data_IF_541345972853
#
_entry.id   IF_541345972853
#
_cell.length_a   1.000
_cell.length_b   1.000
_cell.length_c   1.000
_cell.angle_alpha   90.00
_cell.angle_beta   90.00
_cell.angle_gamma   90.00
#
_symmetry.space_group_name_H-M   'P 1'
#
loop_
_entity.id
_entity.type
_entity.pdbx_description
1 polymer ?
#
# COMPACT_ATOMS: atom_id res chain seq x y z
N UNK A 1 -17.86 -7.49 -35.35
CA UNK A 1 -18.44 -8.28 -34.04
C UNK A 1 -17.14 -8.68 -33.28
N UNK A 2 -16.99 -7.82 -31.86
CA UNK A 2 -16.02 -8.43 -31.50
C UNK A 2 -16.11 -9.61 -31.00
N UNK A 3 -14.52 -10.76 -30.97
CA UNK A 3 -14.78 -11.95 -30.77
C UNK A 3 -15.14 -12.40 -29.13
N UNK A 4 -15.78 -12.76 -28.67
CA UNK A 4 -15.82 -13.09 -27.48
C UNK A 4 -14.82 -13.16 -26.50
N UNK A 5 -13.99 -12.58 -25.18
CA UNK A 5 -12.91 -13.45 -25.08
C UNK A 5 -13.23 -15.03 -24.61
N UNK A 6 -12.24 -16.09 -24.67
CA UNK A 6 -12.33 -17.16 -24.33
C UNK A 6 -13.05 -17.39 -22.91
N UNK A 7 -12.64 -16.39 -22.14
CA UNK A 7 -12.94 -16.32 -20.75
C UNK A 7 -14.88 -16.27 -20.68
N UNK A 8 -15.08 -15.39 -21.36
CA UNK A 8 -16.82 -14.95 -21.25
C UNK A 8 -17.75 -16.41 -21.71
N UNK A 9 -17.05 -16.76 -23.05
CA UNK A 9 -17.48 -17.76 -23.39
C UNK A 9 -17.83 -19.01 -21.89
N UNK A 10 -16.55 -19.05 -21.16
CA UNK A 10 -16.40 -20.63 -20.29
C UNK A 10 -17.06 -20.04 -19.16
N UNK A 11 -17.75 -19.08 -18.97
CA UNK A 11 -18.04 -18.49 -17.94
C UNK A 11 -19.75 -18.73 -18.27
N UNK A 12 -19.91 -17.95 -19.61
CA UNK A 12 -21.24 -17.81 -19.99
C UNK A 12 -21.77 -19.96 -19.78
N UNK A 13 -20.74 -20.92 -20.71
CA UNK A 13 -21.05 -22.58 -20.53
C UNK A 13 -21.30 -22.70 -19.24
N UNK A 14 -20.57 -22.21 -17.77
CA UNK A 14 -20.41 -22.11 -16.43
C UNK A 14 -21.75 -22.13 -16.02
N UNK A 15 -22.08 -20.78 -16.04
CA UNK A 15 -23.62 -20.38 -15.82
C UNK A 15 -24.95 -21.53 -16.57
N UNK A 16 -24.62 -22.21 -17.60
CA UNK A 16 -25.86 -22.43 -18.05
C UNK A 16 -25.84 -23.43 -17.50
N UNK A 17 -24.77 -24.18 -17.08
CA UNK A 17 -24.80 -25.22 -16.30
C UNK A 17 -25.18 -25.51 -14.82
N UNK A 18 -25.12 -24.10 -14.13
CA UNK A 18 -25.71 -24.03 -12.86
C UNK A 18 -27.28 -23.63 -12.92
N UNK A 19 -27.55 -23.31 -13.99
CA UNK A 19 -29.04 -22.90 -14.04
C UNK A 19 -29.49 -23.98 -14.66
N UNK A 20 -29.35 -24.86 -15.45
CA UNK A 20 -29.68 -26.49 -15.48
C UNK A 20 -29.73 -27.37 -14.85
N UNK A 21 -28.74 -27.11 -13.79
CA UNK A 21 -29.03 -27.89 -12.88
C UNK A 21 -29.79 -28.19 -11.85
N UNK A 22 -30.34 -29.53 -11.52
CA UNK A 22 -31.28 -29.80 -10.60
C UNK A 22 -30.68 -29.70 -9.03
N UNK A 23 -30.51 -28.24 -8.74
CA UNK A 23 -29.64 -28.41 -7.09
C UNK A 23 -30.59 -27.13 -6.33
N UNK A 24 -30.59 -27.16 -5.14
CA UNK A 24 -31.35 -26.15 -4.68
C UNK A 24 -30.67 -24.73 -4.88
N UNK A 25 -31.28 -23.50 -4.45
CA UNK A 25 -31.03 -22.11 -4.89
C UNK A 25 -29.33 -21.80 -4.11
N UNK A 26 -29.81 -22.33 -2.98
CA UNK A 26 -28.44 -22.48 -1.90
C UNK A 26 -27.15 -23.43 -2.20
N UNK A 27 -27.60 -24.28 -3.26
CA UNK A 27 -26.14 -25.10 -3.80
C UNK A 27 -26.09 -24.30 -4.95
N UNK A 28 -26.78 -24.07 -5.82
CA UNK A 28 -26.41 -23.13 -6.69
C UNK A 28 -25.71 -21.53 -6.66
N UNK A 29 -26.07 -20.68 -5.50
CA UNK A 29 -25.10 -19.91 -4.74
C UNK A 29 -23.92 -20.12 -4.60
N UNK A 30 -23.67 -21.25 -3.80
CA UNK A 30 -22.28 -21.63 -3.70
C UNK A 30 -21.68 -22.00 -4.82
N UNK A 31 -22.25 -22.82 -5.56
CA UNK A 31 -21.43 -23.26 -6.55
C UNK A 31 -21.34 -21.92 -7.69
N UNK A 32 -21.48 -20.51 -7.90
CA UNK A 32 -21.53 -19.87 -8.35
C UNK A 32 -20.49 -19.09 -7.64
N UNK A 33 -20.83 -18.31 -6.81
CA UNK A 33 -19.47 -18.32 -5.61
C UNK A 33 -18.32 -18.76 -5.92
N UNK A 34 -18.09 -19.83 -5.77
CA UNK A 34 -17.11 -20.72 -6.00
C UNK A 34 -16.16 -20.68 -7.67
N UNK A 35 -16.45 -20.87 -8.19
CA UNK A 35 -16.23 -20.08 -10.17
C UNK A 35 -15.87 -18.75 -10.00
N UNK A 36 -16.73 -17.98 -9.24
CA UNK A 36 -16.31 -16.90 -8.75
C UNK A 36 -14.79 -16.32 -8.10
N UNK A 37 -15.00 -17.14 -6.85
CA UNK A 37 -13.57 -17.54 -6.28
C UNK A 37 -12.04 -17.66 -6.94
N UNK A 38 -12.22 -18.59 -8.24
CA UNK A 38 -11.18 -19.18 -9.18
C UNK A 38 -10.85 -18.08 -9.97
N UNK A 39 -11.82 -17.60 -10.33
CA UNK A 39 -11.40 -16.68 -11.48
C UNK A 39 -10.95 -15.45 -10.57
N UNK A 40 -11.16 -15.00 -9.31
CA UNK A 40 -10.52 -13.87 -8.53
C UNK A 40 -9.12 -14.29 -8.23
N UNK A 41 -8.99 -15.01 -7.95
CA UNK A 41 -7.46 -16.02 -7.30
C UNK A 41 -6.67 -15.76 -8.09
N UNK A 42 -7.47 -16.53 -9.90
CA UNK A 42 -6.04 -16.22 -10.38
C UNK A 42 -6.56 -15.67 -11.87
N UNK A 43 -6.37 -14.95 -11.70
CA UNK A 43 -6.95 -14.00 -12.76
C UNK A 43 -5.92 -13.95 -14.10
N UNK A 44 -6.32 -15.10 -15.57
CA UNK A 44 -5.61 -14.46 -16.78
C UNK A 44 -5.56 -13.32 -17.26
N UNK A 45 -6.50 -12.49 -17.16
CA UNK A 45 -6.98 -11.10 -18.09
C UNK A 45 -7.95 -10.57 -16.98
N UNK A 46 -7.88 -8.92 -17.63
CA UNK A 46 -8.81 -8.07 -16.27
C UNK A 46 -10.33 -8.35 -16.55
N UNK A 47 -10.90 -8.63 -17.76
CA UNK A 47 -12.53 -9.71 -18.18
C UNK A 47 -12.63 -10.35 -16.64
N UNK A 48 -11.65 -11.40 -16.04
CA UNK A 48 -11.87 -11.86 -15.38
C UNK A 48 -12.68 -11.93 -13.94
N UNK A 49 -11.69 -10.64 -13.91
CA UNK A 49 -12.30 -10.03 -12.51
C UNK A 49 -13.75 -9.11 -12.38
N UNK A 50 -13.98 -8.93 -13.71
CA UNK A 50 -15.25 -8.08 -13.82
C UNK A 50 -16.69 -9.71 -13.92
N UNK A 51 -15.97 -10.69 -14.23
CA UNK A 51 -17.06 -12.04 -14.79
C UNK A 51 -17.20 -12.72 -13.25
N UNK A 52 -16.16 -12.49 -12.55
CA UNK A 52 -16.29 -12.56 -10.63
C UNK A 52 -17.24 -12.00 -10.40
N UNK A 53 -17.29 -10.85 -10.08
CA UNK A 53 -18.00 -9.67 -9.92
C UNK A 53 -19.70 -9.92 -10.21
N UNK A 54 -19.74 -10.41 -11.76
CA UNK A 54 -21.31 -10.64 -11.90
C UNK A 54 -21.10 -12.09 -11.64
N UNK A 55 -20.51 -12.83 -11.33
CA UNK A 55 -20.99 -14.03 -10.76
C UNK A 55 -21.24 -14.45 -9.29
N UNK A 56 -20.55 -13.45 -8.35
CA UNK A 56 -20.93 -12.91 -6.95
C UNK A 56 -22.65 -12.10 -6.57
N UNK A 57 -22.50 -11.08 -7.51
CA UNK A 57 -24.08 -10.60 -7.59
C UNK A 57 -24.99 -11.33 -8.15
N UNK A 58 -25.24 -12.76 -9.18
CA UNK A 58 -26.14 -13.66 -9.22
C UNK A 58 -25.88 -14.95 -8.28
N UNK A 59 -24.71 -15.19 -7.70
CA UNK A 59 -25.06 -15.87 -6.26
C UNK A 59 -26.03 -15.35 -5.23
N UNK A 60 -25.59 -13.76 -4.97
CA UNK A 60 -26.09 -13.13 -3.82
C UNK A 60 -27.55 -13.26 -4.29
N UNK A 61 -28.16 -13.10 -5.65
CA UNK A 61 -29.68 -13.26 -5.94
C UNK A 61 -30.66 -14.78 -5.94
N UNK A 62 -29.51 -15.99 -5.49
CA UNK A 62 -30.19 -17.03 -5.40
C UNK A 62 -29.84 -17.58 -3.68
N UNK A 63 -29.19 -16.53 -2.80
CA UNK A 63 -29.15 -16.70 -1.50
C UNK A 63 -30.52 -16.95 -1.03
N UNK A 64 -30.73 -17.92 -0.63
CA UNK A 64 -32.44 -17.61 0.54
C UNK A 64 -32.33 -16.94 1.53
N UNK A 65 -33.61 -16.19 1.49
CA UNK A 65 -33.96 -15.30 2.77
C UNK A 65 -33.21 -15.33 4.28
N UNK A 66 -33.82 -16.72 4.66
CA UNK A 66 -33.17 -17.26 5.67
C UNK A 66 -31.68 -17.57 5.81
N UNK A 67 -30.84 -17.52 4.60
CA UNK A 67 -29.09 -17.61 5.41
C UNK A 67 -28.41 -16.32 5.24
N UNK A 68 -28.65 -15.39 6.02
CA UNK A 68 -28.19 -14.06 6.28
C UNK A 68 -26.62 -14.22 5.98
N UNK A 69 -25.99 -15.11 6.55
CA UNK A 69 -24.30 -15.13 7.14
C UNK A 69 -23.88 -15.72 5.67
N UNK A 70 -24.86 -16.59 4.69
CA UNK A 70 -24.44 -16.98 3.23
C UNK A 70 -23.84 -16.29 2.25
N UNK A 71 -25.23 -15.09 2.45
CA UNK A 71 -24.96 -13.62 1.72
C UNK A 71 -23.82 -13.03 2.15
N UNK A 72 -23.74 -12.45 3.69
CA UNK A 72 -22.68 -12.08 4.18
C UNK A 72 -21.19 -12.50 3.76
N UNK A 73 -21.47 -13.46 3.69
CA UNK A 73 -19.89 -14.14 3.18
C UNK A 73 -19.42 -13.87 1.44
N UNK A 74 -20.60 -13.90 0.84
CA UNK A 74 -20.47 -13.88 -0.66
C UNK A 74 -20.68 -12.01 -0.68
N UNK A 75 -20.98 -11.29 0.31
CA UNK A 75 -21.19 -9.88 0.21
C UNK A 75 -19.39 -9.21 0.24
N UNK A 76 -19.09 -10.10 1.38
CA UNK A 76 -17.59 -10.02 1.84
C UNK A 76 -16.18 -10.58 0.65
N UNK A 77 -16.70 -11.24 -0.07
CA UNK A 77 -15.86 -11.42 -1.59
C UNK A 77 -16.06 -10.62 -2.65
N UNK A 78 -17.43 -10.37 -2.84
CA UNK A 78 -17.35 -9.41 -4.13
C UNK A 78 -17.20 -8.34 -3.74
N UNK A 79 -16.70 -7.57 -2.47
CA UNK A 79 -16.19 -6.49 -2.52
C UNK A 79 -14.60 -6.67 -2.59
N UNK A 80 -14.00 -7.31 -1.84
CA UNK A 80 -12.12 -7.97 -2.26
C UNK A 80 -12.13 -7.94 -3.97
N UNK A 81 -13.70 -8.48 -4.89
CA UNK A 81 -13.26 -8.54 -6.12
C UNK A 81 -13.25 -7.73 -6.79
N UNK A 82 -14.07 -6.66 -6.55
CA UNK A 82 -14.34 -4.95 -6.59
C UNK A 82 -13.49 -4.45 -6.74
N UNK A 83 -12.62 -4.51 -5.48
CA UNK A 83 -11.36 -3.85 -5.20
C UNK A 83 -10.04 -3.87 -6.24
N UNK A 84 -10.31 -5.42 -6.72
CA UNK A 84 -9.42 -6.01 -7.77
C UNK A 84 -9.36 -5.46 -9.12
N UNK A 85 -10.42 -5.03 -9.54
CA UNK A 85 -11.05 -4.64 -11.14
C UNK A 85 -10.45 -3.51 -11.28
N UNK A 86 -9.47 -3.89 -13.10
CA UNK A 86 -8.72 -2.21 -12.67
C UNK A 86 -10.06 -1.33 -13.54
N UNK A 87 -9.74 -0.46 -12.43
CA UNK A 87 -10.78 0.88 -13.29
C UNK A 87 -10.36 2.13 -13.06
N UNK A 88 -10.35 3.32 -13.85
CA UNK A 88 -10.28 4.82 -13.77
C UNK A 88 -10.89 5.52 -13.01
N UNK A 89 -12.02 5.02 -12.59
CA UNK A 89 -12.65 5.68 -11.29
C UNK A 89 -13.38 5.00 -10.47
N UNK A 90 -13.73 5.62 -9.51
CA UNK A 90 -13.73 5.35 -7.76
C UNK A 90 -15.52 4.63 -7.35
N UNK A 91 -15.71 4.36 -8.97
CA UNK A 91 -17.44 2.97 -8.40
C UNK A 91 -17.14 1.83 -7.97
N UNK A 92 -16.21 0.81 -8.71
CA UNK A 92 -15.93 -0.32 -7.89
C UNK A 92 -15.20 0.19 -6.79
N UNK A 93 -14.63 0.77 -6.38
CA UNK A 93 -14.59 1.27 -4.66
C UNK A 93 -15.72 1.59 -4.15
N UNK A 94 -16.47 2.66 -4.51
CA UNK A 94 -18.02 2.74 -3.76
C UNK A 94 -18.46 1.46 -3.68
N UNK A 95 -18.69 0.92 -4.54
CA UNK A 95 -19.68 -0.20 -4.71
C UNK A 95 -19.32 -1.06 -2.98
N UNK A 96 -17.79 -1.76 -3.54
CA UNK A 96 -16.85 -2.54 -2.42
C UNK A 96 -17.67 -1.61 -1.35
N UNK A 97 -17.15 -0.69 -0.76
CA UNK A 97 -17.48 -0.44 0.82
C UNK A 97 -18.60 -0.32 1.00
N UNK A 98 -20.47 -0.47 -0.18
CA UNK A 98 -21.52 -1.01 0.26
C UNK A 98 -21.41 -1.83 1.00
N UNK A 99 -20.81 -3.07 -0.13
CA UNK A 99 -20.90 -4.59 0.25
C UNK A 99 -20.10 -4.99 1.84
N UNK A 100 -19.13 -4.44 2.10
CA UNK A 100 -18.29 -4.96 2.51
C UNK A 100 -19.16 -4.15 4.27
N UNK A 101 -19.63 -3.26 4.04
CA UNK A 101 -20.42 -2.63 5.18
C UNK A 101 -21.52 -3.38 5.62
N UNK A 102 -22.26 -3.73 4.40
CA UNK A 102 -23.49 -4.57 5.07
C UNK A 102 -23.24 -5.99 5.38
N UNK A 103 -22.15 -6.50 4.65
CA UNK A 103 -21.67 -8.00 5.16
C UNK A 103 -21.13 -8.03 6.81
N UNK A 104 -19.92 -6.73 7.23
CA UNK A 104 -20.01 -6.49 8.36
C UNK A 104 -21.17 -6.73 9.46
N UNK A 105 -22.07 -6.04 9.07
CA UNK A 105 -23.13 -6.06 10.13
C UNK A 105 -23.93 -7.72 10.56
N UNK A 106 -23.97 -8.44 9.24
CA UNK A 106 -24.23 -9.83 9.58
C UNK A 106 -23.17 -10.38 10.29
N UNK A 107 -22.03 -10.41 9.59
CA UNK A 107 -20.80 -11.11 10.26
C UNK A 107 -20.58 -10.87 11.62
N UNK A 108 -21.20 -9.18 12.33
CA UNK A 108 -21.26 -9.24 13.91
C UNK A 108 -22.20 -9.68 14.12
N UNK A 109 -23.25 -10.15 13.74
CA UNK A 109 -24.22 -10.96 14.41
C UNK A 109 -23.74 -12.22 14.55
N UNK A 110 -23.66 -12.90 13.88
CA UNK A 110 -23.91 -14.48 13.13
C UNK A 110 -22.36 -15.04 12.52
N UNK A 111 -21.20 -14.38 12.60
CA UNK A 111 -19.92 -15.06 12.21
C UNK A 111 -19.29 -14.80 13.22
N UNK A 112 -17.85 -15.26 12.67
CA UNK A 112 -16.52 -15.52 13.82
C UNK A 112 -15.89 -14.25 14.10
N UNK A 113 -15.27 -14.11 14.81
CA UNK A 113 -14.48 -13.02 15.47
C UNK A 113 -13.21 -12.67 14.01
N UNK A 114 -12.68 -13.30 13.37
CA UNK A 114 -11.76 -13.31 12.43
C UNK A 114 -12.39 -13.00 11.36
N UNK A 115 -13.37 -13.63 10.90
CA UNK A 115 -14.40 -12.94 9.37
C UNK A 115 -14.76 -11.73 9.93
N UNK A 116 -15.19 -11.19 10.91
CA UNK A 116 -15.31 -9.43 11.26
C UNK A 116 -13.82 -8.88 11.08
N UNK A 117 -12.91 -9.07 11.50
CA UNK A 117 -11.67 -8.38 11.34
C UNK A 117 -10.90 -8.76 10.09
N UNK A 118 -11.37 -9.50 9.01
CA UNK A 118 -10.78 -9.85 7.70
C UNK A 118 -11.82 -8.82 6.94
N UNK A 119 -13.03 -8.45 7.04
CA UNK A 119 -14.15 -7.84 6.52
C UNK A 119 -14.02 -6.29 7.11
N UNK A 120 -13.36 -6.17 8.03
CA UNK A 120 -12.64 -5.00 9.03
C UNK A 120 -11.39 -4.25 8.34
N UNK A 121 -10.67 -5.12 7.60
CA UNK A 121 -9.11 -4.72 7.33
C UNK A 121 -9.45 -4.44 5.92
N UNK A 122 -10.23 -5.30 5.34
CA UNK A 122 -10.95 -4.99 3.77
C UNK A 122 -11.53 -3.80 3.89
N UNK A 123 -12.20 -3.26 4.72
CA UNK A 123 -12.98 -2.08 4.60
C UNK A 123 -12.62 -0.60 5.06
N UNK A 124 -11.05 -1.30 5.57
CA UNK A 124 -10.11 -0.17 6.25
C UNK A 124 -8.89 0.40 4.67
N UNK A 125 -8.95 -0.57 3.68
CA UNK A 125 -8.11 -0.80 2.85
C UNK A 125 -9.08 -0.04 1.83
N UNK A 126 -10.70 -0.05 1.75
CA UNK A 126 -11.34 0.49 0.77
C UNK A 126 -11.43 1.97 0.97
N UNK A 127 -11.52 2.17 2.29
CA UNK A 127 -11.32 3.82 2.90
C UNK A 127 -10.35 4.49 2.69
N UNK A 128 -8.89 3.49 2.80
CA UNK A 128 -7.67 4.42 2.80
C UNK A 128 -7.68 4.70 1.48
N UNK A 129 -7.83 3.77 0.13
CA UNK A 129 -8.26 3.68 -1.16
C UNK A 129 -9.07 5.62 -1.81
N UNK A 130 -10.54 5.39 -1.13
CA UNK A 130 -11.19 6.14 -1.36
C UNK A 130 -10.51 7.49 -1.02
N UNK A 131 -9.97 7.69 0.47
CA UNK A 131 -9.14 8.70 0.78
C UNK A 131 -8.25 9.34 -0.45
N UNK A 132 -7.28 8.64 -0.70
CA UNK A 132 -6.06 8.84 -2.38
C UNK A 132 -6.58 9.53 -3.07
N UNK A 133 -7.71 8.68 -3.38
CA UNK A 133 -8.45 9.55 -4.72
C UNK A 133 -9.07 10.92 -4.08
N UNK A 134 -8.86 11.48 -2.76
CA UNK A 134 -9.72 12.57 -2.41
C UNK A 134 -11.40 12.54 -2.06
N UNK A 135 -12.18 11.11 -2.19
CA UNK A 135 -13.17 10.69 -2.10
C UNK A 135 -13.83 10.50 -0.88
N UNK A 136 -13.27 10.45 0.42
CA UNK A 136 -13.62 10.23 1.65
C UNK A 136 -12.02 10.99 2.70
N UNK A 137 -12.29 11.12 3.69
CA UNK A 137 -11.63 11.01 5.09
C UNK A 137 -10.91 9.84 5.07
N UNK A 138 -10.27 9.94 5.53
CA UNK A 138 -9.00 8.56 5.96
C UNK A 138 -9.47 8.00 7.58
N UNK A 139 -9.76 8.69 8.50
CA UNK A 139 -10.49 8.53 9.45
C UNK A 139 -11.28 7.36 9.55
N UNK A 140 -11.43 6.57 8.71
CA UNK A 140 -12.89 5.21 8.50
C UNK A 140 -11.86 4.40 8.40
N UNK A 141 -10.60 4.26 8.07
CA UNK A 141 -9.95 3.39 7.45
C UNK A 141 -9.25 3.13 8.98
N UNK A 142 -8.54 4.18 9.29
CA UNK A 142 -7.49 4.03 11.01
C UNK A 142 -8.64 3.45 11.70
N UNK A 143 -10.18 3.86 11.63
CA UNK A 143 -10.92 3.46 13.08
C UNK A 143 -11.24 1.69 12.43
N UNK A 144 -11.28 1.25 10.88
CA UNK A 144 -11.50 -0.07 10.40
C UNK A 144 -10.62 -0.71 11.01
N UNK A 145 -8.90 -0.38 11.15
CA UNK A 145 -7.92 -1.48 11.09
C UNK A 145 -7.59 -1.42 11.97
N UNK A 146 -8.06 -0.08 13.15
CA UNK A 146 -8.17 -0.59 15.00
C UNK A 146 -9.18 -1.51 15.59
N UNK A 147 -10.55 -1.55 14.86
CA UNK A 147 -11.06 -2.81 15.16
C UNK A 147 -10.71 -4.12 14.27
N UNK A 148 -9.98 -4.32 13.26
CA UNK A 148 -9.65 -5.83 13.15
C UNK A 148 -8.14 -5.79 13.91
N UNK A 149 -7.13 -5.13 14.59
CA UNK A 149 -6.56 -5.53 15.04
C UNK A 149 -7.09 -5.91 16.99
N UNK A 150 -8.13 -5.89 16.98
CA UNK A 150 -8.94 -6.31 18.18
C UNK A 150 -8.51 -7.57 18.21
N UNK A 151 -8.77 -8.20 16.99
CA UNK A 151 -8.90 -10.00 16.51
C UNK A 151 -7.86 -10.50 16.27
N UNK A 152 -6.94 -9.85 15.45
CA UNK A 152 -5.55 -10.05 14.85
C UNK A 152 -4.56 -9.28 15.61
N UNK A 153 -4.00 -10.29 16.38
CA UNK A 153 -2.93 -9.96 17.40
C UNK A 153 -2.03 -10.56 16.63
N UNK A 154 -0.77 -10.04 16.99
CA UNK A 154 0.73 -10.12 17.19
C UNK A 154 0.73 -12.00 17.41
N UNK A 155 0.10 -12.54 18.27
CA UNK A 155 0.48 -13.84 18.78
C UNK A 155 -0.13 -14.83 17.93
N UNK A 156 -1.52 -14.60 17.80
CA UNK A 156 -2.38 -15.74 16.85
C UNK A 156 -2.66 -15.87 15.21
N UNK A 157 -2.42 -14.33 15.19
CA UNK A 157 -2.44 -13.62 13.69
C UNK A 157 -1.13 -13.04 12.97
N UNK A 158 -0.01 -13.28 13.39
CA UNK A 158 1.46 -12.77 12.82
C UNK A 158 1.34 -11.85 11.61
N UNK A 159 0.64 -12.42 11.07
CA UNK A 159 1.02 -11.72 9.15
C UNK A 159 -0.33 -10.93 9.15
N UNK A 160 -1.43 -11.02 10.05
CA UNK A 160 -2.56 -10.45 9.56
C UNK A 160 -2.04 -8.51 10.63
N UNK A 161 -1.73 -9.22 12.01
CA UNK A 161 -1.11 -7.69 12.50
C UNK A 161 0.14 -7.02 11.89
N UNK A 162 1.05 -7.68 11.33
CA UNK A 162 1.85 -7.00 10.39
C UNK A 162 1.63 -6.16 9.16
N UNK A 163 0.50 -6.84 8.48
CA UNK A 163 0.12 -6.11 7.65
C UNK A 163 -1.21 -4.68 8.09
N UNK A 164 -2.18 -5.38 9.13
CA UNK A 164 -2.37 -3.87 9.69
C UNK A 164 -1.54 -2.79 10.09
N UNK A 165 -0.71 -3.01 11.12
CA UNK A 165 0.51 -1.97 11.65
C UNK A 165 1.11 -1.24 10.04
N UNK A 166 1.45 -1.70 9.52
CA UNK A 166 1.64 -1.51 7.76
C UNK A 166 0.72 -0.01 6.93
N UNK A 167 -0.48 -0.70 7.16
CA UNK A 167 -1.26 -0.25 6.38
C UNK A 167 -2.21 0.64 7.82
N UNK A 168 -1.89 0.78 8.80
CA UNK A 168 -2.49 2.06 9.97
C UNK A 168 -1.40 2.67 9.82
N UNK A 169 0.12 2.80 9.36
CA UNK A 169 0.91 4.10 9.89
C UNK A 169 1.50 4.44 8.36
N UNK A 170 0.76 3.88 7.03
CA UNK A 170 0.16 4.66 5.79
C UNK A 170 -0.84 5.44 5.82
N UNK A 171 -1.55 5.18 6.70
CA UNK A 171 -3.18 5.73 6.92
C UNK A 171 -2.72 7.30 7.79
N UNK A 172 -1.60 6.90 8.77
CA UNK A 172 -0.98 8.05 9.94
C UNK A 172 -0.47 9.13 8.97
N UNK A 173 0.41 8.63 8.11
CA UNK A 173 1.37 9.65 6.91
C UNK A 173 0.25 10.36 5.96
N UNK A 174 -0.74 9.52 5.57
CA UNK A 174 -1.89 10.10 4.55
C UNK A 174 -2.67 11.87 5.11
N UNK A 175 -2.78 11.39 6.22
CA UNK A 175 -3.01 12.63 6.86
C UNK A 175 -2.77 14.18 6.82
N UNK A 176 -3.30 14.86 6.13
CA UNK A 176 -2.72 16.32 6.42
C UNK A 176 -1.87 17.09 8.00
N UNK A 177 -1.01 17.67 7.86
CA UNK A 177 -0.25 18.64 8.61
C UNK A 177 -1.03 19.41 9.10
N UNK A 178 -2.45 19.74 9.66
CA UNK A 178 -2.87 20.80 10.25
C UNK A 178 -2.86 21.63 11.53
N UNK A 179 -2.14 20.58 12.40
CA UNK A 179 -2.25 20.78 13.79
C UNK A 179 -1.57 20.52 14.39
N UNK A 180 -1.15 20.36 15.96
CA UNK A 180 -0.52 19.98 16.52
C UNK A 180 -0.42 17.88 16.66
N UNK A 181 -1.75 17.91 16.59
CA UNK A 181 -1.75 16.31 16.55
C UNK A 181 -0.68 15.88 15.36
N UNK A 182 -0.82 16.86 14.41
CA UNK A 182 -0.22 16.10 13.06
C UNK A 182 1.51 15.38 13.32
N UNK A 183 2.01 15.89 14.88
CA UNK A 183 3.21 15.45 15.28
C UNK A 183 3.05 13.68 16.36
N UNK A 184 2.09 14.01 16.18
CA UNK A 184 1.35 12.42 17.23
C UNK A 184 1.31 11.19 16.51
N UNK A 185 0.38 11.86 14.90
CA UNK A 185 0.00 10.67 14.31
C UNK A 185 1.67 10.63 13.40
N UNK A 186 2.94 11.19 13.24
CA UNK A 186 4.01 10.84 12.59
C UNK A 186 4.30 9.78 13.54
N UNK A 187 4.83 9.90 15.00
CA UNK A 187 4.89 9.47 15.55
C UNK A 187 4.09 7.86 16.00
N UNK A 188 2.48 7.57 15.93
CA UNK A 188 1.94 6.90 15.98
C UNK A 188 2.71 5.74 14.70
N UNK A 189 2.94 6.38 13.33
CA UNK A 189 3.03 5.83 12.45
C UNK A 189 4.45 4.72 12.34
N UNK A 190 5.56 5.65 12.84
CA UNK A 190 6.67 4.96 13.45
C UNK A 190 6.50 4.17 14.31
N UNK A 191 5.94 4.01 15.19
CA UNK A 191 5.36 3.16 16.32
C UNK A 191 4.97 1.73 15.80
N UNK A 192 3.88 2.24 14.32
CA UNK A 192 3.22 1.08 13.99
C UNK A 192 4.29 0.09 12.69
N UNK A 193 5.18 1.20 12.12
CA UNK A 193 6.10 -0.11 11.16
C UNK A 193 7.23 -0.69 12.23
N UNK A 194 7.60 -0.23 13.90
CA UNK A 194 8.43 -0.79 14.46
C UNK A 194 7.69 -1.96 15.16
N UNK A 195 6.04 -1.82 15.69
CA UNK A 195 5.07 -3.12 15.89
C UNK A 195 5.30 -4.52 14.81
N UNK A 196 5.20 -3.81 13.22
CA UNK A 196 5.00 -4.59 12.20
C UNK A 196 6.35 -5.34 11.93
N UNK A 197 7.87 -4.62 12.89
CA UNK A 197 9.22 -5.43 12.31
C UNK A 197 9.33 -6.00 13.62
N UNK A 198 8.45 -6.23 14.36
CA UNK A 198 8.80 -7.22 15.82
C UNK A 198 8.20 -8.44 15.34
N UNK A 199 7.45 -8.64 14.04
CA UNK A 199 6.99 -9.92 13.67
C UNK A 199 7.76 -10.47 12.20
N UNK A 200 7.71 -9.39 11.55
CA UNK A 200 7.93 -9.66 10.35
C UNK A 200 9.34 -9.93 10.28
N UNK A 201 10.59 -10.09 9.93
CA UNK A 201 12.07 -10.17 10.28
C UNK A 201 12.32 -10.98 8.78
N UNK A 202 13.77 -10.47 8.87
CA UNK A 202 14.78 -10.49 7.47
C UNK A 202 14.58 -12.31 6.69
N UNK A 203 14.47 -13.04 7.75
CA UNK A 203 14.96 -14.36 7.44
C UNK A 203 13.45 -15.07 7.38
N UNK A 204 12.56 -14.21 7.40
CA UNK A 204 11.10 -15.67 7.55
C UNK A 204 9.99 -14.65 6.06
N UNK A 205 10.91 -13.17 6.30
CA UNK A 205 9.57 -12.76 5.19
C UNK A 205 10.70 -11.36 4.86
N UNK A 206 11.62 -12.13 3.98
CA UNK A 206 12.70 -10.95 3.88
C UNK A 206 11.97 -9.69 2.22
N UNK A 207 11.27 -10.10 1.97
CA UNK A 207 10.24 -8.92 1.08
C UNK A 207 9.79 -8.10 1.74
N UNK A 208 8.36 -8.36 2.42
CA UNK A 208 7.87 -7.74 3.50
C UNK A 208 8.94 -6.48 4.40
N UNK A 209 10.00 -7.59 5.06
CA UNK A 209 10.67 -6.58 6.11
C UNK A 209 11.44 -5.57 5.04
N UNK A 210 12.19 -5.62 4.14
CA UNK A 210 12.62 -4.59 2.95
C UNK A 210 11.84 -3.77 3.00
N UNK A 211 10.50 -3.75 2.79
CA UNK A 211 9.06 -2.44 2.77
C UNK A 211 9.05 -2.12 3.62
N UNK A 212 8.73 -3.22 4.70
CA UNK A 212 8.13 -2.13 6.14
C UNK A 212 9.98 -1.41 6.47
N UNK A 213 10.83 -1.77 6.04
CA UNK A 213 12.39 -0.90 6.81
C UNK A 213 12.67 -0.46 6.18
N UNK A 214 12.25 0.07 4.54
CA UNK A 214 12.03 1.46 3.75
C UNK A 214 11.10 2.21 4.05
N UNK A 215 9.31 1.99 4.59
CA UNK A 215 8.83 3.00 4.70
C UNK A 215 9.30 3.36 6.54
N UNK A 216 9.61 2.77 7.07
CA UNK A 216 10.20 3.06 8.58
C UNK A 216 11.10 4.26 8.39
N UNK A 217 12.02 3.90 7.72
CA UNK A 217 13.16 5.04 6.93
C UNK A 217 12.51 6.09 6.67
N UNK A 218 11.14 6.47 5.75
CA UNK A 218 10.42 7.57 5.28
C UNK A 218 10.08 8.14 6.52
N UNK A 219 9.32 7.49 7.32
CA UNK A 219 8.49 7.68 8.25
C UNK A 219 9.32 8.85 9.51
N UNK A 220 10.78 7.93 9.46
CA UNK A 220 11.97 8.64 10.84
C UNK A 220 12.68 9.77 9.99
N UNK A 221 12.29 9.41 8.75
CA UNK A 221 12.98 11.17 8.08
C UNK A 221 12.23 12.46 8.20
N UNK A 222 11.27 12.13 7.93
CA UNK A 222 10.04 13.17 7.75
C UNK A 222 9.34 13.69 9.01
N UNK A 223 9.50 12.66 10.10
CA UNK A 223 8.75 12.88 11.45
C UNK A 223 9.26 14.41 12.18
N UNK A 224 8.31 15.08 12.65
CA UNK A 224 8.53 16.33 13.05
C UNK A 224 8.93 16.46 14.84
N UNK A 225 10.67 16.16 14.66
CA UNK A 225 11.00 16.12 15.92
C UNK A 225 11.97 17.10 16.33
N UNK A 226 12.51 17.13 17.43
CA UNK A 226 13.26 17.88 18.19
C UNK A 226 15.01 16.82 17.81
N UNK A 227 15.15 15.66 17.69
CA UNK A 227 15.71 14.51 17.39
C UNK A 227 15.95 14.52 15.89
N UNK A 228 16.38 15.39 14.94
CA UNK A 228 15.79 15.02 13.65
C UNK A 228 17.09 14.56 13.29
N UNK A 229 18.56 14.83 13.67
CA UNK A 229 19.74 13.84 13.30
C UNK A 229 19.76 12.52 13.67
N UNK A 230 19.41 12.38 15.31
CA UNK A 230 19.41 10.84 15.58
C UNK A 230 18.09 10.18 14.77
N UNK A 231 17.13 11.07 14.31
CA UNK A 231 15.77 10.04 13.39
C UNK A 231 16.13 9.81 12.18
N UNK A 232 17.20 10.77 11.03
CA UNK A 232 17.81 10.64 10.34
C UNK A 232 19.02 9.50 10.31
N UNK A 233 20.43 9.50 11.12
CA UNK A 233 20.56 8.18 11.85
C UNK A 233 19.58 6.70 11.28
N UNK A 234 18.95 6.80 11.93
CA UNK A 234 17.59 5.69 12.23
C UNK A 234 17.18 5.16 10.97
N UNK A 235 16.86 6.33 10.48
CA UNK A 235 16.50 6.36 9.22
C UNK A 235 17.29 5.69 7.77
N UNK A 236 18.96 5.94 7.87
CA UNK A 236 19.81 5.37 7.70
C UNK A 236 19.68 3.88 7.81
N UNK A 237 20.03 3.57 8.69
CA UNK A 237 19.71 2.09 9.16
C UNK A 237 18.74 1.33 8.91
N UNK A 238 17.41 1.86 8.94
CA UNK A 238 16.18 1.35 8.24
C UNK A 238 16.15 0.99 6.58
N UNK A 239 16.98 2.03 6.16
CA UNK A 239 17.20 1.97 4.34
C UNK A 239 18.53 0.73 3.80
N UNK A 240 19.31 0.58 4.73
CA UNK A 240 20.61 -0.17 4.68
C UNK A 240 20.07 -1.75 5.45
N UNK A 241 19.19 -1.67 6.30
CA UNK A 241 18.21 -2.95 6.55
C UNK A 241 17.44 -3.60 5.05
N UNK A 242 16.73 -2.59 4.22
CA UNK A 242 15.92 -2.81 3.19
C UNK A 242 17.23 -3.08 2.10
N UNK A 243 18.34 -2.49 1.99
CA UNK A 243 18.65 -3.01 1.12
C UNK A 243 19.86 -4.34 0.72
N UNK A 244 19.68 -5.01 2.26
CA UNK A 244 20.09 -6.52 1.82
C UNK A 244 19.28 -7.12 1.49
N UNK A 245 17.82 -6.63 1.18
CA UNK A 245 17.08 -7.67 -0.14
C UNK A 245 16.72 -7.00 -0.56
N UNK A 246 16.59 -5.44 -1.19
CA UNK A 246 16.22 -5.11 -2.41
C UNK A 246 17.56 -4.52 -3.07
N UNK A 247 18.01 -5.66 -3.78
CA UNK A 247 19.45 -5.21 -4.54
C UNK A 247 19.02 -4.95 -6.45
N UNK A 248 19.68 -4.44 -6.78
CA UNK A 248 20.03 -3.91 -8.16
C UNK A 248 19.78 -5.14 -8.83
N UNK A 249 19.87 -6.27 -8.30
CA UNK A 249 19.79 -7.44 -9.18
C UNK A 249 18.32 -7.98 -9.15
N UNK A 250 17.56 -8.20 -8.25
CA UNK A 250 16.51 -9.16 -7.46
C UNK A 250 15.57 -8.33 -7.98
N UNK A 251 15.82 -6.91 -7.11
CA UNK A 251 14.49 -5.87 -6.99
C UNK A 251 14.69 -4.51 -7.45
N UNK A 252 15.17 -3.96 -9.09
CA UNK A 252 16.11 -2.86 -9.23
C UNK A 252 15.27 -1.90 -9.23
N UNK A 253 14.25 -1.46 -9.45
CA UNK A 253 13.25 -0.70 -8.58
C UNK A 253 13.26 -0.08 -7.15
N UNK A 254 12.69 -0.98 -6.85
CA UNK A 254 12.93 -1.60 -5.37
C UNK A 254 13.84 -0.69 -4.66
N UNK A 255 15.21 -1.00 -5.22
CA UNK A 255 16.65 -0.76 -4.76
C UNK A 255 16.88 0.92 -5.18
N UNK A 256 16.21 1.11 -6.36
CA UNK A 256 16.45 2.57 -6.95
C UNK A 256 15.70 3.70 -6.03
N UNK A 257 14.17 3.60 -5.95
CA UNK A 257 13.74 3.91 -4.80
C UNK A 257 14.17 3.98 -3.47
N UNK A 258 15.04 2.93 -2.68
CA UNK A 258 15.95 3.29 -1.24
C UNK A 258 16.53 3.62 -1.63
N UNK A 259 17.48 3.83 -2.74
CA UNK A 259 18.69 4.38 -2.29
C UNK A 259 18.19 5.96 -2.62
N UNK A 260 17.60 6.25 -3.41
CA UNK A 260 17.15 7.67 -3.51
C UNK A 260 16.05 8.54 -2.29
N UNK A 261 15.49 7.25 -1.43
CA UNK A 261 14.94 7.98 -0.06
C UNK A 261 16.78 8.11 0.93
N UNK A 262 17.38 6.56 1.16
CA UNK A 262 18.67 7.54 1.29
C UNK A 262 19.27 8.25 1.06
N UNK A 263 19.91 8.97 -0.43
CA UNK A 263 19.84 10.10 -0.78
C UNK A 263 19.52 11.17 -0.11
N UNK A 264 18.25 11.43 -0.19
CA UNK A 264 17.71 12.46 0.73
C UNK A 264 17.70 12.66 1.98
N UNK A 265 18.09 11.36 2.59
CA UNK A 265 18.05 11.73 4.00
C UNK A 265 19.53 12.00 4.52
N UNK A 266 20.72 11.63 3.64
CA UNK A 266 21.99 11.58 3.59
C UNK A 266 22.02 13.63 3.46
N UNK A 267 21.66 13.87 2.41
CA UNK A 267 21.47 15.41 1.99
C UNK A 267 20.90 16.33 3.12
N UNK A 268 20.19 15.72 4.05
CA UNK A 268 19.79 16.07 5.32
C UNK A 268 20.33 16.39 6.58
N UNK A 269 21.68 15.78 6.28
CA UNK A 269 22.20 14.74 7.76
C UNK A 269 23.63 16.26 7.83
N UNK A 270 23.95 16.65 8.81
CA UNK A 270 25.31 17.15 8.76
C UNK A 270 26.63 16.20 8.34
N UNK A 271 27.26 16.72 8.04
CA UNK A 271 28.99 15.71 7.70
C UNK A 271 29.49 15.85 9.29
N UNK A 272 29.33 16.33 10.08
CA UNK A 272 29.77 15.99 11.44
C UNK A 272 28.93 16.54 12.67
N UNK A 273 28.37 15.54 12.97
CA UNK A 273 27.08 15.54 14.02
C UNK A 273 27.35 16.32 15.50
N UNK A 274 28.85 16.30 15.69
CA UNK A 274 29.16 17.07 17.04
C UNK A 274 29.64 18.42 16.47
N UNK A 275 29.21 18.86 14.86
CA UNK A 275 29.51 20.54 14.27
C UNK A 275 28.39 20.52 12.93
N UNK A 276 27.26 20.54 13.76
CA UNK A 276 25.90 20.91 12.18
C UNK A 276 26.50 22.20 11.90
N UNK A 277 26.89 23.34 11.87
CA UNK A 277 26.90 24.19 11.54
C UNK A 277 28.27 24.71 10.33
N UNK A 278 29.04 23.29 9.91
CA UNK A 278 30.01 23.18 9.33
C UNK A 278 29.42 22.81 7.63
N UNK A 279 27.86 22.49 7.99
CA UNK A 279 27.25 21.85 6.66
C UNK A 279 27.78 20.58 6.76
N UNK A 280 27.64 20.19 5.11
CA UNK A 280 27.66 18.75 4.73
C UNK A 280 27.47 18.28 3.56
N UNK A 281 28.51 18.98 2.87
CA UNK A 281 29.44 19.15 1.45
C UNK A 281 29.84 17.92 1.22
N UNK A 282 30.17 16.86 1.72
CA UNK A 282 30.27 15.27 1.64
C UNK A 282 29.08 14.56 1.51
N UNK A 283 28.49 14.59 2.38
CA UNK A 283 27.05 14.29 2.58
C UNK A 283 26.37 14.39 1.01
N UNK A 284 26.15 15.58 0.39
CA UNK A 284 25.69 16.18 -0.78
C UNK A 284 26.33 15.49 -2.14
N UNK A 285 27.51 15.22 -1.68
CA UNK A 285 28.34 14.54 -2.90
C UNK A 285 28.07 13.30 -3.10
N UNK A 286 27.77 12.34 -1.66
CA UNK A 286 27.53 11.01 -1.94
C UNK A 286 26.16 10.52 -2.20
N UNK A 287 25.21 11.50 -1.72
CA UNK A 287 23.68 11.41 -2.12
C UNK A 287 23.68 11.92 -3.51
N UNK A 288 24.18 12.88 -4.03
CA UNK A 288 23.82 13.15 -5.77
C UNK A 288 24.88 11.92 -6.09
N UNK A 289 25.90 11.15 -5.99
CA UNK A 289 26.07 9.71 -6.57
C UNK A 289 25.14 8.49 -6.52
N UNK A 290 24.14 8.88 -5.47
CA UNK A 290 23.18 7.11 -5.25
C UNK A 290 21.85 7.87 -6.14
N UNK A 291 21.55 9.17 -6.27
CA UNK A 291 20.76 9.69 -6.73
C UNK A 291 21.34 9.32 -8.79
N UNK A 292 22.07 9.62 -9.29
CA UNK A 292 22.56 9.36 -10.50
C UNK A 292 22.46 7.53 -10.47
N UNK A 293 22.66 7.07 -9.87
CA UNK A 293 22.64 5.56 -9.80
C UNK A 293 21.06 5.08 -9.58
N UNK A 294 19.84 5.59 -8.88
CA UNK A 294 18.64 5.60 -9.04
C UNK A 294 17.73 6.14 -10.45
N UNK A 295 18.78 7.16 -10.79
CA UNK A 295 17.78 7.98 -12.19
C UNK A 295 18.46 6.93 -13.11
N UNK A 296 19.62 5.50 -13.47
CA UNK A 296 19.90 5.35 -14.72
C UNK A 296 18.98 3.91 -14.53
N UNK A 297 18.79 3.39 -13.29
CA UNK A 297 18.09 2.36 -13.21
C UNK A 297 16.67 2.52 -13.54
N UNK A 298 16.30 3.65 -12.75
CA UNK A 298 14.28 3.94 -13.54
C UNK A 298 14.46 4.11 -15.49
N UNK A 299 15.37 5.01 -15.31
CA UNK A 299 15.91 5.34 -17.00
C UNK A 299 15.65 3.27 -17.69
N UNK A 300 16.68 2.64 -17.37
CA UNK A 300 16.55 1.52 -17.94
C UNK A 300 15.68 0.38 -17.55
N UNK A 301 14.71 0.99 -16.70
CA UNK A 301 13.44 0.46 -16.58
C UNK A 301 12.05 1.00 -17.01
N UNK A 302 12.45 2.38 -17.72
CA UNK A 302 11.33 2.98 -18.23
C UNK A 302 10.59 3.65 -17.29
N UNK A 303 10.81 4.40 -16.69
CA UNK A 303 9.91 4.90 -15.68
C UNK A 303 10.37 6.12 -15.24
N UNK A 304 9.85 7.15 -16.75
CA UNK A 304 10.75 8.12 -16.89
C UNK A 304 10.06 9.39 -16.01
N UNK A 305 8.82 9.26 -15.29
CA UNK A 305 8.81 10.18 -14.58
C UNK A 305 9.42 10.11 -12.97
N UNK A 306 9.90 9.00 -12.82
CA UNK A 306 10.67 8.46 -11.31
C UNK A 306 12.16 9.54 -11.93
N UNK A 307 12.50 8.79 -13.24
CA UNK A 307 13.67 9.48 -13.69
C UNK A 307 14.21 11.24 -13.99
N UNK A 308 13.05 11.48 -14.21
CA UNK A 308 12.98 13.21 -14.45
C UNK A 308 12.73 13.65 -12.76
N UNK A 309 12.23 13.30 -11.93
CA UNK A 309 12.04 13.61 -10.77
C UNK A 309 13.24 13.45 -9.89
N UNK A 310 14.33 12.52 -9.60
CA UNK A 310 15.34 12.52 -9.80
C UNK A 310 16.51 13.08 -10.00
N UNK A 311 16.60 13.64 -11.29
CA UNK A 311 17.06 14.48 -12.50
C UNK A 311 17.12 15.94 -11.36
N UNK A 312 15.77 16.47 -11.22
CA UNK A 312 15.14 17.46 -10.86
C UNK A 312 16.20 18.09 -9.49
N UNK A 313 15.72 16.79 -8.23
CA UNK A 313 16.69 16.39 -7.06
C UNK A 313 18.07 16.92 -6.99
N UNK A 314 18.67 16.05 -8.52
CA UNK A 314 20.34 15.93 -8.90
C UNK A 314 20.57 17.63 -8.62
N UNK A 315 19.73 18.19 -9.69
CA UNK A 315 20.58 19.29 -10.03
C UNK A 315 19.97 20.50 -8.63
N UNK A 316 19.26 20.91 -8.09
CA UNK A 316 18.74 21.11 -6.88
C UNK A 316 20.29 21.03 -6.06
N UNK A 317 20.23 20.08 -5.72
CA UNK A 317 21.47 19.34 -4.85
C UNK A 317 22.86 19.75 -5.62
N UNK A 318 23.12 19.39 -7.12
CA UNK A 318 24.32 19.91 -6.85
C UNK A 318 24.59 21.76 -7.55
N UNK A 319 23.50 22.26 -6.94
CA UNK A 319 23.68 24.11 -7.11
C UNK A 319 23.81 24.68 -6.10
N UNK A 320 23.58 23.60 -4.54
CA UNK A 320 24.51 23.94 -3.39
C UNK A 320 26.03 23.46 -3.04
N UNK A 321 26.56 22.82 -3.77
CA UNK A 321 28.17 22.36 -4.14
C UNK A 321 28.47 23.40 -5.23
N UNK A 322 28.32 23.94 -5.88
CA UNK A 322 28.70 25.56 -6.81
C UNK A 322 29.47 26.09 -5.66
N UNK A 323 30.40 26.84 -5.75
CA UNK A 323 30.93 27.96 -4.68
C UNK A 323 30.22 29.25 -5.63
N UNK A 324 29.72 29.58 -4.50
CA UNK A 324 28.92 30.86 -4.67
C UNK A 324 30.08 31.85 -5.15
N UNK A 325 30.02 31.96 -6.86
CA UNK A 325 31.44 33.23 -7.04
C UNK A 325 31.50 33.10 -8.49
N UNK A 326 30.06 33.91 -9.85
CA UNK A 326 30.21 34.46 -10.72
C UNK A 326 29.10 35.37 -11.01
N UNK A 327 29.16 36.34 -9.79
CA UNK A 327 28.19 37.79 -10.25
C UNK A 327 29.41 38.76 -9.76
N UNK A 328 30.43 39.01 -10.28
CA UNK A 328 31.43 39.71 -10.04
C UNK A 328 31.46 40.80 -11.58
N UNK A 329 30.97 41.98 -10.86
CA UNK A 329 31.46 43.00 -11.38
C UNK A 329 31.78 43.33 -12.57
N UNK A 330 31.22 43.68 -13.87
CA UNK A 330 31.45 45.15 -14.73
C UNK A 330 29.96 45.42 -15.24
N UNK A 331 29.98 46.77 -15.34
CA UNK A 331 30.94 47.59 -15.59
C UNK A 331 30.90 49.15 -14.91
N UNK A 332 31.99 49.83 -14.56
CA UNK A 332 32.07 51.37 -14.66
C UNK A 332 32.82 51.80 -15.74
N UNK A 333 32.60 52.13 -16.43
CA UNK A 333 32.91 53.06 -17.16
C UNK A 333 31.88 53.97 -17.63
#
# INVERSE_FOLDING_TARGET
>A
MAVASRTRQQVDAALAAVEDALASDSDKAQMLMEIAMGLQQAPREPSDLHAAVDLYRRALDLVPAGEALGAARIRARLATALMAVPARDAEPMKAARVEITTAIATLTAEGSDAEVAEAEMNLGLICQTLAGMGMAPIQPAISAYQRALRTFDKAAFPKEFAILQNNLATAFLSMPFTDESGKLREALAVQAFEEALRVVTLVDHPVEYAMLQNNLGNALQYVSSTHRVENGFRALDAYDEALKVRTRRDMPEAYANTIANKANCIANLPDDPANPEAGNPRNVAQAVSLLREAKAIFAERGVDDKAQAVAEAITELSSHLAPHGAFGSADRH
#
